data_IF_852376244039
#
_entry.id   IF_852376244039
#
_cell.length_a   1.000
_cell.length_b   1.000
_cell.length_c   1.000
_cell.angle_alpha   90.00
_cell.angle_beta   90.00
_cell.angle_gamma   90.00
#
_symmetry.space_group_name_H-M   'P 1'
#
loop_
_entity.id
_entity.type
_entity.pdbx_description
1 polymer ?
#
# COMPACT_ATOMS: atom_id res chain seq x y z
N UNK A 1 11.87 -39.34 0.02
CA UNK A 1 10.63 -39.20 -0.11
C UNK A 1 9.92 -38.99 -1.05
N UNK A 2 8.76 -39.42 -2.27
CA UNK A 2 8.22 -38.72 -3.49
C UNK A 2 7.13 -38.48 -2.71
N UNK A 3 7.49 -36.84 -3.16
CA UNK A 3 5.77 -35.87 -2.50
C UNK A 3 5.48 -36.03 -3.78
N UNK A 4 3.64 -35.45 -3.22
CA UNK A 4 2.52 -35.73 -4.81
C UNK A 4 3.33 -34.02 -5.11
N UNK A 5 3.42 -32.87 -4.52
CA UNK A 5 3.77 -32.08 -5.24
C UNK A 5 4.85 -31.63 -5.22
N UNK A 6 5.37 -30.47 -5.96
CA UNK A 6 7.14 -30.17 -5.84
C UNK A 6 6.85 -28.89 -4.77
N UNK A 7 5.78 -28.33 -5.08
CA UNK A 7 4.88 -26.55 -4.14
C UNK A 7 3.74 -26.80 -3.71
N UNK A 8 3.28 -26.60 -2.75
CA UNK A 8 2.11 -25.88 -2.30
C UNK A 8 2.37 -24.93 -1.90
N UNK A 9 1.24 -24.20 -2.45
CA UNK A 9 1.00 -22.31 -2.25
C UNK A 9 -0.40 -22.42 -1.14
N UNK A 10 -0.73 -22.08 0.09
CA UNK A 10 -1.38 -21.29 1.01
C UNK A 10 -1.94 -20.17 1.04
N UNK A 11 -2.52 -19.72 0.02
CA UNK A 11 -3.00 -18.39 -0.39
C UNK A 11 -2.90 -17.99 -1.49
N UNK A 12 -3.60 -17.29 -2.19
CA UNK A 12 -3.84 -16.83 -3.56
C UNK A 12 -3.90 -15.98 -3.67
N UNK A 13 -3.66 -14.95 -2.53
CA UNK A 13 -3.01 -13.32 -2.72
C UNK A 13 -1.91 -12.68 -3.44
N UNK A 14 -1.62 -11.89 -4.05
CA UNK A 14 -0.42 -11.48 -4.75
C UNK A 14 0.72 -12.56 -4.75
N UNK A 15 1.10 -12.76 -3.69
CA UNK A 15 2.25 -13.42 -3.11
C UNK A 15 2.22 -14.87 -3.99
N UNK A 16 0.83 -15.33 -3.26
CA UNK A 16 0.75 -16.80 -3.89
C UNK A 16 0.27 -16.94 -5.67
N UNK A 17 -0.12 -15.79 -5.60
CA UNK A 17 -0.04 -15.99 -7.68
C UNK A 17 0.96 -16.02 -7.93
N UNK A 18 1.90 -15.27 -7.51
CA UNK A 18 2.58 -14.89 -8.25
C UNK A 18 4.04 -16.38 -7.74
N UNK A 19 4.09 -17.20 -6.95
CA UNK A 19 4.37 -18.67 -6.74
C UNK A 19 3.88 -19.44 -7.69
N UNK A 20 2.82 -19.68 -7.51
CA UNK A 20 1.83 -20.38 -8.26
C UNK A 20 2.05 -20.65 -9.67
N UNK A 21 1.75 -19.46 -10.43
CA UNK A 21 1.89 -19.08 -11.68
C UNK A 21 3.21 -19.37 -12.12
N UNK A 22 4.26 -18.70 -11.22
CA UNK A 22 5.68 -18.64 -11.90
C UNK A 22 6.24 -20.46 -11.69
N UNK A 23 5.86 -20.70 -10.83
CA UNK A 23 6.02 -22.41 -10.51
C UNK A 23 5.65 -23.01 -11.40
N UNK A 24 4.68 -23.08 -12.23
CA UNK A 24 3.60 -23.74 -13.05
C UNK A 24 4.24 -23.57 -14.10
N UNK A 25 4.72 -22.37 -14.76
CA UNK A 25 5.58 -21.70 -15.99
C UNK A 25 7.13 -22.73 -16.31
N UNK A 26 7.25 -22.76 -14.81
CA UNK A 26 8.44 -23.51 -14.74
C UNK A 26 8.56 -24.87 -14.49
N UNK A 27 7.95 -25.57 -15.14
CA UNK A 27 7.03 -27.17 -15.17
C UNK A 27 7.17 -27.83 -13.98
N UNK A 28 6.86 -26.95 -12.38
CA UNK A 28 6.67 -27.66 -11.38
C UNK A 28 5.08 -28.36 -11.43
N UNK A 29 5.51 -29.41 -10.35
CA UNK A 29 3.94 -30.13 -10.08
C UNK A 29 2.79 -28.91 -8.56
N UNK A 30 2.39 -27.86 -8.82
CA UNK A 30 1.57 -26.75 -8.12
C UNK A 30 0.53 -27.15 -7.78
N UNK A 31 0.46 -26.93 -6.45
CA UNK A 31 -0.77 -27.39 -5.66
C UNK A 31 -0.77 -25.31 -5.24
N UNK A 32 -2.27 -25.25 -5.82
CA UNK A 32 -2.77 -23.40 -4.99
C UNK A 32 -3.89 -24.09 -3.99
N UNK A 33 -4.25 -23.86 -3.04
CA UNK A 33 -5.05 -23.82 -1.98
C UNK A 33 -5.43 -22.41 -1.19
N UNK A 34 -6.63 -22.23 -1.49
CA UNK A 34 -7.26 -20.64 -1.43
C UNK A 34 -8.53 -20.93 -0.61
N UNK A 35 -8.83 -20.10 0.43
CA UNK A 35 -10.28 -20.23 0.98
C UNK A 35 -11.35 -19.71 0.97
N UNK A 36 -11.53 -18.35 0.25
CA UNK A 36 -12.03 -17.54 -0.20
C UNK A 36 -11.94 -17.23 -2.18
N UNK A 37 -11.49 -16.48 -2.04
CA UNK A 37 -11.20 -16.09 -3.99
C UNK A 37 -9.61 -16.29 -4.72
N UNK A 38 -9.53 -16.28 -5.47
CA UNK A 38 -8.19 -15.64 -5.87
C UNK A 38 -8.16 -14.54 -6.21
N UNK A 39 -6.56 -13.82 -5.57
CA UNK A 39 -6.19 -12.38 -5.55
C UNK A 39 -6.43 -12.04 -4.41
N UNK A 40 -6.95 -12.72 -3.64
CA UNK A 40 -6.70 -12.22 -2.22
C UNK A 40 -7.96 -10.58 -1.73
N UNK A 41 -7.59 -10.11 -0.27
CA UNK A 41 -7.80 -8.60 -0.13
C UNK A 41 -7.32 -8.03 -1.62
N UNK A 42 -6.52 -7.96 -1.95
CA UNK A 42 -5.84 -6.52 -3.16
C UNK A 42 -6.90 -6.85 -4.21
N UNK A 43 -7.23 -7.65 -4.79
CA UNK A 43 -8.24 -7.86 -6.09
C UNK A 43 -9.55 -8.13 -5.68
N UNK A 44 -10.29 -8.97 -4.40
CA UNK A 44 -11.61 -8.26 -4.22
C UNK A 44 -12.04 -7.68 -3.35
N UNK A 45 -11.33 -7.22 -2.09
CA UNK A 45 -11.34 -5.96 -1.08
C UNK A 45 -10.55 -5.07 -0.63
N UNK A 46 -9.64 -4.58 -1.83
CA UNK A 46 -8.83 -3.79 -1.13
C UNK A 46 -8.12 -3.08 -2.41
N UNK A 47 -7.48 -3.19 -3.04
CA UNK A 47 -6.68 -2.15 -4.00
C UNK A 47 -7.69 -1.74 -5.42
N UNK A 48 -8.25 -2.75 -5.92
CA UNK A 48 -8.96 -2.52 -7.16
C UNK A 48 -9.97 -2.07 -6.76
N UNK A 49 -11.23 -2.37 -5.88
CA UNK A 49 -12.39 -1.90 -5.65
C UNK A 49 -12.28 -0.34 -5.26
N UNK A 50 -10.92 0.15 -4.33
CA UNK A 50 -10.98 0.89 -3.41
C UNK A 50 -10.20 2.24 -4.80
N UNK A 51 -9.36 2.04 -6.04
CA UNK A 51 -9.59 2.43 -6.89
C UNK A 51 -10.59 2.94 -7.76
N UNK A 52 -11.65 1.92 -7.82
CA UNK A 52 -12.90 2.36 -8.38
C UNK A 52 -13.60 3.18 -8.03
N UNK A 53 -13.59 3.44 -6.42
CA UNK A 53 -14.55 4.47 -6.17
C UNK A 53 -13.64 5.60 -5.76
N UNK A 54 -12.34 5.91 -6.04
CA UNK A 54 -11.45 7.08 -5.82
C UNK A 54 -11.26 7.76 -7.08
N UNK A 55 -11.68 6.60 -8.03
CA UNK A 55 -11.71 7.31 -9.52
C UNK A 55 -13.62 7.61 -9.44
N UNK A 56 -14.23 6.97 -8.92
CA UNK A 56 -15.47 7.79 -9.34
C UNK A 56 -15.52 9.00 -8.67
N UNK A 57 -15.23 9.42 -7.27
CA UNK A 57 -15.00 10.18 -6.18
C UNK A 57 -14.60 11.08 -7.14
N UNK A 58 -13.43 11.36 -7.72
CA UNK A 58 -12.67 12.44 -8.65
C UNK A 58 -13.72 12.92 -9.52
N UNK A 59 -14.43 11.98 -10.68
CA UNK A 59 -15.25 12.47 -11.24
C UNK A 59 -16.57 13.30 -10.94
N UNK A 60 -16.62 13.52 -9.37
CA UNK A 60 -17.81 13.66 -8.99
C UNK A 60 -17.50 15.32 -8.48
N UNK A 61 -16.25 15.11 -8.20
CA UNK A 61 -15.71 16.84 -7.90
C UNK A 61 -15.27 17.01 -9.04
N UNK A 62 -14.70 16.80 -9.76
CA UNK A 62 -14.10 17.43 -11.04
C UNK A 62 -15.13 18.20 -12.15
N UNK A 63 -16.47 17.32 -11.57
CA UNK A 63 -17.87 17.81 -12.44
C UNK A 63 -18.06 18.67 -11.88
N UNK A 64 -18.25 19.03 -10.57
CA UNK A 64 -18.85 20.17 -9.24
C UNK A 64 -17.92 21.20 -9.76
N UNK A 65 -16.49 21.09 -9.39
CA UNK A 65 -15.55 22.32 -9.97
C UNK A 65 -15.46 22.94 -11.00
N UNK A 66 -16.44 22.12 -12.34
CA UNK A 66 -16.38 22.73 -13.91
C UNK A 66 -18.03 23.06 -13.90
N UNK A 67 -19.09 22.45 -13.15
CA UNK A 67 -20.32 22.54 -13.15
C UNK A 67 -20.92 23.59 -12.78
N UNK A 68 -20.23 23.80 -11.88
CA UNK A 68 -21.26 24.20 -10.26
C UNK A 68 -21.66 22.92 -9.13
N UNK A 69 -22.25 23.66 -8.19
CA UNK A 69 -22.81 22.54 -7.32
C UNK A 69 -24.11 21.90 -8.37
N UNK A 70 -24.03 20.11 -8.28
CA UNK A 70 -24.79 19.37 -9.04
C UNK A 70 -25.89 19.13 -8.34
N UNK A 71 -26.70 18.90 -8.81
CA UNK A 71 -27.94 18.55 -8.40
C UNK A 71 -28.29 17.39 -8.26
N UNK A 72 -28.36 17.44 -6.76
CA UNK A 72 -29.00 15.59 -6.69
C UNK A 72 -27.48 14.56 -6.17
N UNK A 73 -27.50 13.53 -5.79
CA UNK A 73 -26.83 13.18 -4.83
C UNK A 73 -25.89 11.63 -6.26
N UNK A 74 -25.11 11.81 -6.53
CA UNK A 74 -24.69 11.24 -7.71
C UNK A 74 -24.76 9.54 -7.49
N UNK A 75 -25.26 8.72 -8.80
CA UNK A 75 -25.59 7.29 -8.45
C UNK A 75 -24.19 6.69 -7.55
N UNK A 76 -24.61 5.48 -6.57
CA UNK A 76 -23.25 4.78 -5.97
C UNK A 76 -22.71 3.89 -6.98
N UNK A 77 -20.98 4.16 -6.91
CA UNK A 77 -20.26 3.65 -8.24
C UNK A 77 -20.36 2.03 -7.70
N UNK A 78 -20.97 1.15 -7.12
CA UNK A 78 -20.49 -0.32 -6.33
C UNK A 78 -21.07 -1.01 -7.46
N UNK A 79 -22.30 -0.92 -7.90
CA UNK A 79 -22.95 -1.66 -8.68
C UNK A 79 -21.51 -1.92 -9.99
N UNK A 80 -21.20 -0.74 -10.27
CA UNK A 80 -20.36 -0.83 -12.12
C UNK A 80 -19.15 -1.18 -11.05
N UNK A 81 -18.54 -0.82 -9.97
CA UNK A 81 -17.28 -1.63 -9.20
C UNK A 81 -17.13 -3.29 -9.54
N UNK A 82 -18.64 -4.20 -8.87
CA UNK A 82 -19.00 -4.97 -8.72
C UNK A 82 -18.65 -5.93 -10.16
N UNK A 83 -19.15 -5.21 -11.13
CA UNK A 83 -19.20 -5.60 -12.56
C UNK A 83 -17.65 -6.07 -12.99
N UNK A 84 -16.75 -4.55 -12.54
CA UNK A 84 -15.52 -4.71 -12.99
C UNK A 84 -14.73 -6.18 -12.67
N UNK A 85 -15.14 -6.15 -10.62
CA UNK A 85 -14.42 -7.08 -9.82
C UNK A 85 -14.89 -8.71 -10.64
N UNK A 86 -16.03 -9.08 -10.96
CA UNK A 86 -16.80 -10.68 -11.40
C UNK A 86 -16.13 -10.43 -12.76
N UNK A 87 -15.51 -9.20 -13.50
CA UNK A 87 -14.97 -9.52 -14.81
C UNK A 87 -13.68 -10.00 -14.51
N UNK A 88 -12.56 -9.31 -13.79
CA UNK A 88 -11.63 -9.71 -13.78
C UNK A 88 -11.30 -10.94 -12.53
N UNK A 89 -12.12 -11.10 -11.62
CA UNK A 89 -12.12 -12.44 -11.09
C UNK A 89 -12.56 -13.72 -11.82
N UNK A 90 -13.49 -13.88 -13.05
CA UNK A 90 -14.49 -14.88 -13.76
C UNK A 90 -13.51 -14.99 -15.21
N UNK A 91 -13.29 -13.87 -15.70
CA UNK A 91 -12.85 -13.57 -17.45
C UNK A 91 -10.80 -13.71 -17.12
N UNK A 92 -10.77 -12.48 -16.03
CA UNK A 92 -9.26 -12.78 -16.19
C UNK A 92 -8.08 -13.27 -15.77
N UNK A 93 -8.56 -13.78 -14.17
CA UNK A 93 -7.25 -14.04 -13.26
C UNK A 93 -7.98 -16.02 -13.25
N UNK A 94 -9.20 -15.96 -13.49
CA UNK A 94 -9.54 -17.55 -13.71
C UNK A 94 -8.59 -18.21 -14.64
N UNK A 95 -8.40 -17.91 -16.16
CA UNK A 95 -8.00 -17.99 -16.91
C UNK A 95 -6.59 -18.24 -16.98
N UNK A 96 -5.85 -17.51 -15.85
CA UNK A 96 -4.68 -17.51 -15.47
C UNK A 96 -4.07 -18.61 -14.56
N UNK A 97 -5.02 -19.60 -14.07
CA UNK A 97 -4.59 -20.91 -13.50
C UNK A 97 -5.63 -22.01 -13.89
N UNK A 98 -5.65 -22.13 -15.17
CA UNK A 98 -6.04 -23.09 -16.37
C UNK A 98 -4.92 -24.56 -15.84
N UNK A 99 -3.66 -23.99 -15.59
CA UNK A 99 -2.64 -25.01 -15.89
C UNK A 99 -2.09 -25.35 -13.91
N UNK A 100 -3.10 -24.52 -13.22
CA UNK A 100 -2.55 -24.59 -11.75
C UNK A 100 -3.96 -25.19 -11.12
N UNK A 101 -3.33 -26.24 -10.48
CA UNK A 101 -5.09 -26.85 -9.65
C UNK A 101 -4.88 -26.30 -8.79
N UNK A 102 -6.08 -25.34 -8.32
CA UNK A 102 -6.79 -24.71 -7.50
C UNK A 102 -7.69 -25.60 -6.47
N UNK A 103 -7.38 -25.62 -5.25
CA UNK A 103 -8.53 -25.99 -3.87
C UNK A 103 -9.46 -25.14 -3.19
N UNK A 104 -10.34 -25.03 -2.98
CA UNK A 104 -11.50 -23.58 -2.46
C UNK A 104 -11.63 -24.21 -1.18
N UNK A 105 -10.75 -24.45 -0.04
CA UNK A 105 -10.50 -25.09 1.50
C UNK A 105 -9.49 -23.86 1.90
N UNK A 106 -10.16 -24.28 3.31
CA UNK A 106 -9.38 -23.99 4.35
C UNK A 106 -7.98 -24.97 4.55
N UNK A 107 -6.83 -24.40 4.51
CA UNK A 107 -5.82 -25.56 4.52
C UNK A 107 -5.02 -25.33 5.83
N UNK A 108 -4.59 -26.58 6.66
CA UNK A 108 -3.37 -26.47 7.95
C UNK A 108 -2.71 -27.35 7.60
N UNK A 109 -1.67 -27.68 8.55
CA UNK A 109 -0.50 -27.96 8.65
C UNK A 109 -0.54 -28.95 9.82
N UNK A 110 -0.34 -30.83 9.03
CA UNK A 110 -0.43 -31.68 9.76
C UNK A 110 1.14 -32.26 10.65
N UNK A 111 1.87 -31.81 9.46
CA UNK A 111 3.37 -31.62 9.76
C UNK A 111 3.99 -30.91 8.53
N UNK A 112 5.22 -31.01 8.93
CA UNK A 112 5.90 -30.14 8.18
C UNK A 112 6.20 -29.77 6.58
N UNK A 113 5.80 -31.28 6.46
CA UNK A 113 5.42 -31.21 5.00
C UNK A 113 4.30 -32.04 4.39
N UNK A 114 3.53 -31.86 4.96
CA UNK A 114 1.60 -32.22 5.01
C UNK A 114 1.08 -31.41 5.54
N UNK A 115 0.02 -31.48 4.42
CA UNK A 115 -1.42 -29.86 4.04
C UNK A 115 -2.43 -30.98 4.35
N UNK A 116 -3.21 -30.56 5.16
CA UNK A 116 -4.76 -31.04 5.00
C UNK A 116 -5.89 -29.84 4.31
N UNK A 117 -6.69 -30.44 3.48
CA UNK A 117 -7.82 -29.44 3.08
C UNK A 117 -8.75 -30.38 2.93
N UNK A 118 -10.17 -29.97 3.16
CA UNK A 118 -11.25 -31.06 2.62
C UNK A 118 -11.11 -32.76 3.21
N UNK A 119 -10.48 -32.99 4.35
CA UNK A 119 -10.13 -34.01 4.90
C UNK A 119 -9.35 -34.62 3.91
N UNK A 120 -8.73 -34.48 3.00
CA UNK A 120 -7.18 -34.61 2.10
C UNK A 120 -6.20 -34.03 2.24
N UNK A 121 -5.18 -35.58 2.78
CA UNK A 121 -3.24 -34.57 3.07
C UNK A 121 -3.08 -34.92 1.79
N UNK A 122 -1.90 -33.94 1.38
CA UNK A 122 -1.14 -33.33 0.22
C UNK A 122 0.32 -33.32 1.06
N UNK A 123 1.25 -34.01 0.26
CA UNK A 123 2.66 -34.06 0.58
C UNK A 123 3.35 -32.75 0.00
N UNK A 124 4.51 -31.82 0.00
CA UNK A 124 5.19 -31.06 -1.25
C UNK A 124 6.60 -30.92 -0.57
N UNK A 125 7.38 -30.78 -1.42
CA UNK A 125 8.94 -30.73 -1.23
C UNK A 125 9.10 -29.25 -0.78
N UNK A 126 8.20 -28.19 -0.83
CA UNK A 126 8.38 -27.01 -0.60
C UNK A 126 6.82 -26.56 0.04
N UNK A 127 6.32 -25.85 0.43
CA UNK A 127 5.41 -24.70 1.37
C UNK A 127 5.62 -23.26 0.88
N UNK A 128 4.30 -22.82 0.55
CA UNK A 128 4.84 -21.57 0.73
C UNK A 128 3.48 -20.83 1.03
N UNK A 129 3.61 -19.90 2.69
CA UNK A 129 2.34 -19.59 3.05
C UNK A 129 2.48 -18.08 2.64
N UNK A 130 1.13 -17.63 2.05
CA UNK A 130 0.78 -16.52 1.29
C UNK A 130 -0.88 -16.12 1.89
N UNK A 131 -1.01 -16.40 3.15
CA UNK A 131 -2.32 -16.10 3.69
C UNK A 131 -2.55 -14.75 4.24
N UNK A 132 -1.98 -13.76 4.13
CA UNK A 132 -1.70 -12.23 4.22
C UNK A 132 -2.29 -11.88 5.71
N UNK A 133 -3.07 -11.23 5.72
CA UNK A 133 -3.46 -10.56 6.76
C UNK A 133 -4.70 -10.11 7.18
N UNK A 134 -5.63 -9.53 8.14
CA UNK A 134 -7.00 -9.21 8.03
C UNK A 134 -7.18 -8.22 8.99
N UNK A 135 -8.38 -7.41 8.81
CA UNK A 135 -8.42 -5.99 9.16
C UNK A 135 -8.66 -6.14 10.93
N UNK A 136 -8.03 -5.45 11.86
CA UNK A 136 -8.42 -5.41 12.60
C UNK A 136 -9.31 -4.14 13.42
N UNK A 137 -10.70 -4.86 14.54
CA UNK A 137 -11.38 -4.34 15.14
C UNK A 137 -10.58 -3.60 16.47
N UNK A 138 -11.77 -2.55 16.34
CA UNK A 138 -11.38 -1.66 17.55
C UNK A 138 -11.37 -2.62 18.63
N UNK A 139 -10.70 -2.50 20.19
CA UNK A 139 -11.10 -2.86 21.02
C UNK A 139 -11.09 -2.22 22.16
N UNK A 140 -12.28 -1.55 22.32
CA UNK A 140 -13.31 -0.69 23.32
C UNK A 140 -14.74 -1.21 23.27
N UNK A 141 -15.11 -0.75 24.46
CA UNK A 141 -16.39 -1.28 25.15
C UNK A 141 -17.45 -0.61 24.46
N UNK A 142 -18.67 -2.10 24.53
CA UNK A 142 -19.60 -1.86 22.93
C UNK A 142 -19.22 -2.31 21.91
N UNK A 143 -17.74 -2.73 21.26
CA UNK A 143 -17.42 -3.11 20.56
C UNK A 143 -18.30 -4.21 19.77
N UNK A 144 -18.62 -5.01 20.60
CA UNK A 144 -19.46 -6.45 20.49
C UNK A 144 -20.88 -6.10 19.78
N UNK A 145 -21.20 -4.79 19.89
CA UNK A 145 -23.06 -4.54 20.10
C UNK A 145 -23.22 -3.62 18.40
N UNK A 146 -22.03 -3.15 17.90
CA UNK A 146 -21.92 -2.37 16.67
C UNK A 146 -21.11 -3.54 15.55
N UNK A 147 -22.44 -2.94 14.22
CA UNK A 147 -21.23 -3.63 13.10
C UNK A 147 -20.22 -3.21 12.45
N UNK A 148 -19.36 -2.79 12.44
CA UNK A 148 -18.02 -2.43 11.85
C UNK A 148 -17.82 -2.79 10.68
N UNK A 149 -17.69 -1.92 9.54
CA UNK A 149 -17.49 -1.71 8.41
C UNK A 149 -16.30 -2.31 8.15
N UNK A 150 -15.50 -2.99 7.42
CA UNK A 150 -13.92 -2.93 7.00
C UNK A 150 -13.59 -3.05 5.59
N UNK A 151 -12.65 -3.05 5.17
CA UNK A 151 -12.02 -3.31 3.58
C UNK A 151 -12.98 -4.30 3.23
N UNK A 152 -13.23 -5.71 3.76
CA UNK A 152 -14.03 -6.66 3.39
C UNK A 152 -15.57 -6.22 3.25
N UNK A 153 -16.22 -5.34 4.04
CA UNK A 153 -17.59 -5.20 4.06
C UNK A 153 -17.79 -3.97 3.19
N UNK A 154 -16.97 -2.80 3.32
CA UNK A 154 -17.26 -1.79 2.70
C UNK A 154 -17.59 -1.88 1.29
N UNK A 155 -16.97 -2.20 0.73
CA UNK A 155 -17.39 -2.21 -0.84
C UNK A 155 -18.57 -3.21 -1.39
N UNK A 156 -19.24 -3.71 -0.11
CA UNK A 156 -20.52 -4.58 -0.27
C UNK A 156 -21.64 -3.85 -0.61
N UNK A 157 -21.33 -2.19 0.21
CA UNK A 157 -22.81 -1.39 0.60
C UNK A 157 -23.52 -1.23 -0.65
N UNK A 158 -24.72 -0.77 -1.23
CA UNK A 158 -25.53 -0.48 -1.52
C UNK A 158 -25.53 1.11 -1.99
N UNK A 159 -25.87 1.60 -0.90
CA UNK A 159 -26.03 3.15 -1.31
C UNK A 159 -24.52 3.81 -0.61
N UNK A 160 -23.96 5.42 -1.04
CA UNK A 160 -23.69 6.36 -0.17
C UNK A 160 -24.08 6.03 1.53
N UNK A 161 -23.25 5.91 2.75
CA UNK A 161 -24.57 6.02 3.80
C UNK A 161 -24.26 8.18 3.77
N UNK A 162 -25.09 8.23 4.62
CA UNK A 162 -25.53 9.88 5.11
C UNK A 162 -24.06 10.30 5.48
N UNK A 163 -23.45 9.30 6.89
CA UNK A 163 -22.22 10.07 7.38
C UNK A 163 -21.91 8.53 8.09
N UNK A 164 -20.45 8.90 8.19
CA UNK A 164 -19.56 7.91 8.76
C UNK A 164 -18.35 8.36 9.52
N UNK A 165 -18.25 7.57 10.91
CA UNK A 165 -17.36 7.88 11.47
C UNK A 165 -16.31 6.53 10.92
N UNK A 166 -14.58 7.24 10.58
CA UNK A 166 -13.51 6.70 10.11
C UNK A 166 -12.26 6.35 11.66
N UNK A 167 -12.24 5.47 12.43
CA UNK A 167 -11.48 5.11 13.06
C UNK A 167 -9.92 5.13 12.54
N UNK A 168 -8.87 5.73 12.47
CA UNK A 168 -7.79 5.39 11.89
C UNK A 168 -7.49 7.11 11.36
N UNK A 169 -6.17 7.34 11.02
CA UNK A 169 -5.17 8.26 9.85
C UNK A 169 -4.40 7.48 9.43
N UNK A 170 -4.32 6.20 8.58
CA UNK A 170 -3.75 5.47 7.84
C UNK A 170 -4.07 5.76 6.41
N UNK A 171 -3.55 4.71 5.45
CA UNK A 171 -3.71 5.12 3.97
C UNK A 171 -5.26 4.40 3.75
N UNK A 172 -5.91 3.89 3.91
CA UNK A 172 -7.05 3.23 4.12
C UNK A 172 -7.77 3.97 4.25
N UNK A 173 -7.96 4.86 5.58
CA UNK A 173 -9.01 5.59 6.00
C UNK A 173 -8.89 6.91 5.51
N UNK A 174 -7.69 7.22 5.05
CA UNK A 174 -7.45 8.76 4.12
C UNK A 174 -7.96 8.64 3.40
N UNK A 175 -7.60 7.38 2.13
CA UNK A 175 -8.59 7.43 1.03
C UNK A 175 -10.46 7.06 0.92
N UNK A 176 -10.43 6.33 1.62
CA UNK A 176 -11.95 6.11 1.74
C UNK A 176 -12.75 7.35 2.72
N UNK A 177 -12.12 8.31 3.24
CA UNK A 177 -12.70 9.52 4.37
C UNK A 177 -12.63 10.06 2.72
N UNK A 178 -11.53 10.38 1.69
CA UNK A 178 -11.75 10.96 0.54
C UNK A 178 -12.88 10.73 -0.20
N UNK A 179 -13.29 9.63 -0.80
CA UNK A 179 -13.71 9.15 -1.63
C UNK A 179 -14.98 9.25 -1.33
N UNK A 180 -15.13 9.06 -0.02
CA UNK A 180 -16.78 8.97 0.28
C UNK A 180 -17.53 10.30 0.52
N UNK A 181 -16.48 11.61 1.12
CA UNK A 181 -17.35 12.56 1.65
C UNK A 181 -17.74 13.22 0.29
N UNK A 182 -16.77 12.87 -1.00
CA UNK A 182 -16.74 13.35 -2.28
C UNK A 182 -17.73 12.44 -3.29
N UNK A 183 -18.29 11.91 -2.53
CA UNK A 183 -19.67 10.83 -2.76
C UNK A 183 -21.15 11.29 -2.27
N UNK A 184 -20.99 12.42 -1.23
CA UNK A 184 -21.84 13.26 -0.46
C UNK A 184 -21.47 12.59 1.23
N UNK A 185 -20.62 11.65 1.99
CA UNK A 185 -21.35 11.44 2.74
C UNK A 185 -20.23 12.17 3.65
N UNK A 186 -20.99 12.48 4.81
CA UNK A 186 -20.55 13.38 6.18
C UNK A 186 -19.20 12.18 7.05
N UNK A 187 -17.98 12.88 6.86
CA UNK A 187 -17.15 12.10 7.23
C UNK A 187 -16.84 12.84 8.45
N UNK A 188 -16.08 11.94 9.76
CA UNK A 188 -15.68 12.33 10.49
C UNK A 188 -14.16 11.26 10.56
N UNK A 189 -13.24 11.53 11.03
CA UNK A 189 -11.91 10.88 11.12
C UNK A 189 -11.68 11.14 12.73
N UNK A 190 -11.29 9.89 13.23
CA UNK A 190 -10.98 9.72 14.22
C UNK A 190 -9.32 9.24 14.54
N UNK A 191 -8.44 9.79 15.13
CA UNK A 191 -7.02 9.21 14.96
C UNK A 191 -6.07 9.74 16.22
N UNK A 192 -6.18 8.79 16.68
CA UNK A 192 -4.78 8.58 17.83
C UNK A 192 -3.30 9.65 17.68
N UNK A 193 -3.08 9.38 17.20
CA UNK A 193 -1.63 10.66 16.32
C UNK A 193 -2.00 11.86 16.24
N UNK A 194 -1.28 13.04 16.29
CA UNK A 194 -1.46 14.16 16.59
C UNK A 194 -1.44 14.85 15.03
N UNK A 195 -1.69 13.53 13.83
CA UNK A 195 -1.69 14.13 12.65
C UNK A 195 -2.50 12.77 11.81
N UNK A 196 -2.83 12.80 10.74
CA UNK A 196 -3.18 12.07 9.71
C UNK A 196 -1.85 11.43 9.45
N UNK A 197 -1.67 10.25 8.41
CA UNK A 197 -0.51 9.95 7.69
C UNK A 197 0.96 9.95 8.51
N UNK A 198 0.76 9.57 9.84
CA UNK A 198 1.78 9.59 11.01
C UNK A 198 3.21 9.14 10.68
N UNK A 199 3.12 8.35 9.50
CA UNK A 199 4.63 7.43 9.13
C UNK A 199 4.96 8.27 7.74
N UNK A 200 4.40 9.06 7.38
CA UNK A 200 4.60 10.07 5.96
C UNK A 200 5.61 10.95 6.81
N UNK A 201 6.11 11.50 5.25
CA UNK A 201 7.05 12.89 5.68
C UNK A 201 5.84 13.99 6.13
N UNK A 202 6.27 14.57 6.87
CA UNK A 202 5.41 15.55 7.89
C UNK A 202 5.03 16.28 7.19
N UNK A 203 5.32 17.62 6.53
CA UNK A 203 4.99 18.80 5.44
C UNK A 203 3.75 17.76 4.50
N UNK A 204 4.29 16.83 3.32
CA UNK A 204 3.34 16.04 2.87
C UNK A 204 2.26 15.66 3.62
N UNK A 205 1.88 14.86 4.77
CA UNK A 205 1.05 14.35 5.51
C UNK A 205 -0.27 15.69 5.76
N UNK A 206 0.92 17.20 6.35
CA UNK A 206 0.06 18.11 6.74
C UNK A 206 -0.97 18.59 5.69
N UNK A 207 0.06 19.04 4.08
CA UNK A 207 -1.03 19.28 3.25
C UNK A 207 -2.43 18.49 2.90
N UNK A 208 -2.02 16.76 2.80
CA UNK A 208 -3.40 16.39 2.82
C UNK A 208 -4.18 16.69 3.96
N UNK A 209 -3.85 16.57 5.38
CA UNK A 209 -4.80 16.91 6.05
C UNK A 209 -5.66 18.39 5.63
N UNK A 210 -5.07 19.40 5.47
CA UNK A 210 -5.43 20.68 5.16
C UNK A 210 -6.29 20.25 3.97
N UNK A 211 -5.56 20.07 3.04
CA UNK A 211 -6.84 19.90 1.66
C UNK A 211 -8.26 18.47 2.04
N UNK A 212 -8.41 18.15 3.11
CA UNK A 212 -9.31 17.36 3.20
C UNK A 212 -10.43 17.93 4.38
N UNK A 213 -9.77 18.96 5.11
CA UNK A 213 -10.52 19.83 6.01
C UNK A 213 -11.09 20.59 4.89
N UNK A 214 -10.62 21.29 3.70
CA UNK A 214 -10.87 22.20 2.44
C UNK A 214 -11.81 21.54 2.06
N UNK A 215 -12.02 20.07 1.95
CA UNK A 215 -13.38 19.39 1.78
C UNK A 215 -14.19 19.39 2.80
N UNK A 216 -14.23 19.54 3.47
CA UNK A 216 -15.07 19.01 4.67
C UNK A 216 -15.24 18.15 5.76
N UNK A 217 -13.88 17.62 5.21
CA UNK A 217 -13.71 16.38 5.97
C UNK A 217 -13.50 16.38 8.16
N UNK A 218 -14.17 16.25 8.82
CA UNK A 218 -13.75 16.55 10.08
C UNK A 218 -13.03 15.84 10.92
N UNK A 219 -11.85 16.37 11.07
CA UNK A 219 -10.45 15.48 11.63
C UNK A 219 -10.13 15.56 12.87
N UNK A 220 -10.63 14.48 13.87
CA UNK A 220 -10.13 14.45 15.02
C UNK A 220 -9.15 14.04 15.68
N UNK A 221 -8.10 14.44 15.66
CA UNK A 221 -6.61 14.17 16.28
C UNK A 221 -6.11 14.35 17.56
N UNK A 222 -5.40 13.34 17.88
CA UNK A 222 -4.95 13.33 19.18
C UNK A 222 -6.03 12.61 20.23
N UNK A 223 -7.51 11.98 19.38
CA UNK A 223 -8.00 11.75 20.26
C UNK A 223 -8.40 9.84 19.78
N UNK A 224 -8.57 9.22 21.63
CA UNK A 224 -9.29 7.51 21.24
C UNK A 224 -10.48 7.25 21.22
N UNK A 225 -11.42 6.75 20.44
CA UNK A 225 -12.13 6.01 20.69
C UNK A 225 -12.12 5.52 22.25
N UNK A 226 -13.39 5.49 23.35
CA UNK A 226 -13.67 4.90 24.43
C UNK A 226 -14.38 3.72 24.67
N UNK A 227 -15.75 4.32 23.93
CA UNK A 227 -16.75 3.40 23.91
C UNK A 227 -17.41 3.91 22.48
N UNK A 228 -18.61 2.63 22.31
CA UNK A 228 -19.23 2.61 21.01
C UNK A 228 -20.97 1.82 21.28
N UNK A 229 -21.93 2.92 20.99
CA UNK A 229 -23.17 1.87 21.06
C UNK A 229 -24.02 2.20 19.65
N UNK A 230 -25.13 1.05 19.34
CA UNK A 230 -25.96 1.78 18.29
C UNK A 230 -26.85 2.09 19.49
N UNK A 231 -27.92 3.25 18.48
CA UNK A 231 -29.23 3.65 18.91
C UNK A 231 -29.78 3.73 17.83
N UNK A 232 -30.93 4.08 18.36
CA UNK A 232 -32.39 4.49 17.30
C UNK A 232 -31.88 5.57 16.05
N UNK A 233 -31.02 6.17 16.68
CA UNK A 233 -30.03 7.45 15.75
C UNK A 233 -28.82 7.24 14.45
N UNK A 234 -28.89 5.61 15.30
CA UNK A 234 -27.60 5.33 14.29
C UNK A 234 -26.31 5.17 15.35
N UNK A 235 -25.24 4.90 15.15
CA UNK A 235 -24.25 4.35 15.82
C UNK A 235 -23.46 5.94 16.70
N UNK A 236 -23.41 5.53 18.03
CA UNK A 236 -22.82 6.44 18.74
C UNK A 236 -21.49 6.48 19.74
N UNK A 237 -20.50 6.94 19.20
CA UNK A 237 -19.11 6.90 19.59
C UNK A 237 -19.29 7.97 20.22
N UNK A 238 -18.14 7.35 21.90
CA UNK A 238 -17.65 8.32 23.02
C UNK A 238 -16.20 8.19 22.73
N UNK A 239 -15.60 9.24 22.76
CA UNK A 239 -14.23 10.16 22.75
C UNK A 239 -13.78 9.73 23.97
N UNK A 240 -12.26 9.16 24.28
CA UNK A 240 -11.17 9.65 25.57
C UNK A 240 -11.45 11.36 26.01
N UNK A 241 -12.16 12.24 25.06
CA UNK A 241 -12.47 13.53 25.67
C UNK A 241 -13.74 13.72 26.42
N UNK A 242 -14.73 12.92 26.02
CA UNK A 242 -16.32 12.70 26.55
C UNK A 242 -17.42 13.24 25.64
N UNK A 243 -16.51 13.91 24.19
CA UNK A 243 -17.41 13.96 22.90
C UNK A 243 -18.01 12.70 22.55
N UNK A 244 -19.20 13.51 22.25
CA UNK A 244 -20.06 12.03 21.68
C UNK A 244 -20.08 12.04 19.87
N UNK A 245 -19.79 11.28 19.21
CA UNK A 245 -19.87 11.11 17.90
C UNK A 245 -21.15 10.23 17.20
N UNK A 246 -22.01 10.85 16.11
CA UNK A 246 -22.82 10.03 15.75
C UNK A 246 -22.93 9.92 14.42
N UNK A 247 -23.17 8.91 13.77
CA UNK A 247 -22.80 8.83 12.20
C UNK A 247 -24.06 7.34 12.17
N UNK A 248 -24.39 6.78 10.73
CA UNK A 248 -25.15 6.07 9.84
C UNK A 248 -24.11 4.76 10.09
N UNK A 249 -23.10 5.06 9.87
CA UNK A 249 -21.80 3.75 9.52
C UNK A 249 -20.77 4.41 10.75
N UNK A 250 -19.79 3.07 11.02
CA UNK A 250 -18.38 3.06 11.53
C UNK A 250 -17.63 2.50 10.52
N UNK A 251 -16.29 2.71 10.14
CA UNK A 251 -15.19 2.00 9.66
C UNK A 251 -14.14 1.65 10.46
N UNK A 252 -13.84 0.56 11.01
CA UNK A 252 -12.22 0.21 11.63
C UNK A 252 -11.20 0.40 10.31
N UNK A 253 -10.29 0.67 10.33
CA UNK A 253 -9.11 1.47 9.37
C UNK A 253 -7.78 1.88 10.00
N UNK A 254 -7.48 0.93 11.54
CA UNK A 254 -6.73 1.13 12.32
C UNK A 254 -5.84 0.50 12.38
N UNK A 255 -5.84 -1.13 12.35
CA UNK A 255 -5.02 -2.17 11.84
C UNK A 255 -5.67 -2.95 11.43
N UNK A 256 -4.12 -4.16 11.19
CA UNK A 256 -4.44 -5.16 10.86
C UNK A 256 -3.97 -6.55 11.93
N UNK A 257 -4.57 -7.29 11.58
CA UNK A 257 -4.26 -8.74 12.23
C UNK A 257 -3.67 -9.73 11.60
N UNK A 258 -2.92 -10.86 12.44
CA UNK A 258 -2.29 -11.98 11.82
C UNK A 258 -3.85 -13.09 12.39
N UNK A 259 -3.89 -13.66 11.52
CA UNK A 259 -4.89 -15.27 11.89
C UNK A 259 -4.47 -16.52 11.06
N UNK A 260 -3.79 -17.35 11.82
CA UNK A 260 -3.07 -18.49 12.08
C UNK A 260 -3.16 -19.25 12.53
N UNK A 261 -4.75 -19.14 13.59
CA UNK A 261 -5.24 -20.46 14.48
C UNK A 261 -5.62 -21.59 13.47
N UNK A 262 -6.26 -21.07 12.38
CA UNK A 262 -6.49 -22.30 11.71
C UNK A 262 -5.72 -23.07 11.06
N UNK A 263 -4.57 -22.50 10.65
CA UNK A 263 -3.52 -23.12 9.81
C UNK A 263 -2.45 -23.73 10.46
N UNK A 264 -2.44 -23.95 12.00
CA UNK A 264 -1.98 -25.00 12.50
C UNK A 264 -0.16 -24.80 12.73
N UNK A 265 0.07 -23.87 12.69
CA UNK A 265 1.77 -23.45 12.34
C UNK A 265 2.71 -24.35 13.41
N UNK A 266 2.34 -24.68 14.37
CA UNK A 266 2.98 -25.55 15.41
C UNK A 266 3.34 -26.75 14.90
N UNK A 267 2.21 -27.72 14.73
CA UNK A 267 2.76 -28.86 13.50
C UNK A 267 3.75 -28.71 12.48
N UNK A 268 3.61 -27.58 12.21
CA UNK A 268 5.13 -27.37 11.00
C UNK A 268 6.33 -27.05 11.82
N UNK A 269 6.13 -26.78 13.28
CA UNK A 269 7.51 -26.26 13.49
C UNK A 269 8.16 -24.33 13.07
N UNK A 270 6.78 -23.67 12.44
CA UNK A 270 6.44 -22.59 11.65
C UNK A 270 6.40 -22.15 13.08
N UNK A 271 7.47 -20.98 13.84
CA UNK A 271 7.76 -20.15 14.62
C UNK A 271 7.11 -18.42 13.90
N UNK A 272 6.53 -17.53 15.06
CA UNK A 272 5.96 -16.39 15.04
C UNK A 272 6.66 -15.76 16.17
N UNK A 273 6.80 -14.01 15.30
CA UNK A 273 7.25 -13.31 16.51
C UNK A 273 6.19 -12.78 17.58
N UNK A 274 6.49 -12.09 18.58
CA UNK A 274 5.95 -11.34 19.34
C UNK A 274 4.62 -10.67 19.13
N UNK A 275 4.52 -10.06 17.75
CA UNK A 275 3.71 -9.46 17.18
C UNK A 275 2.56 -10.67 16.29
N UNK A 276 2.50 -11.28 16.51
CA UNK A 276 2.08 -12.36 15.59
C UNK A 276 2.87 -12.55 13.87
N UNK A 277 3.89 -11.84 13.22
CA UNK A 277 4.62 -12.08 12.56
C UNK A 277 4.94 -13.89 11.83
N UNK A 278 5.12 -14.30 10.93
CA UNK A 278 5.57 -15.58 10.52
C UNK A 278 6.82 -15.32 10.39
N UNK A 279 7.82 -15.44 11.70
CA UNK A 279 9.59 -15.29 11.13
C UNK A 279 10.12 -15.68 10.16
N UNK A 280 10.59 -14.41 9.50
CA UNK A 280 11.48 -15.34 8.02
C UNK A 280 12.93 -14.82 8.09
N UNK A 281 14.12 -15.88 7.37
CA UNK A 281 15.22 -15.20 7.06
C UNK A 281 15.39 -14.09 6.02
N UNK A 282 16.60 -13.48 5.73
CA UNK A 282 16.94 -12.92 4.53
C UNK A 282 16.68 -13.51 3.21
N UNK A 283 15.87 -14.37 2.96
CA UNK A 283 15.70 -15.28 1.97
C UNK A 283 14.24 -16.01 2.07
N UNK A 284 13.05 -15.19 2.98
CA UNK A 284 12.24 -15.85 2.96
C UNK A 284 11.46 -16.95 3.70
N UNK A 285 12.57 -17.52 3.84
CA UNK A 285 12.36 -18.90 4.40
C UNK A 285 11.79 -18.52 5.90
N UNK A 286 11.11 -19.88 6.46
CA UNK A 286 11.07 -20.04 8.00
C UNK A 286 11.97 -20.26 8.60
N UNK A 287 11.55 -20.22 10.03
CA UNK A 287 11.94 -21.76 10.93
C UNK A 287 12.37 -23.16 10.25
N UNK A 288 11.58 -23.00 9.08
CA UNK A 288 11.64 -24.51 8.82
C UNK A 288 12.23 -23.95 7.28
N UNK A 289 13.26 -24.48 6.78
CA UNK A 289 14.06 -24.29 6.01
C UNK A 289 13.69 -24.42 4.35
N UNK A 290 12.55 -25.22 4.21
CA UNK A 290 11.90 -25.48 3.20
C UNK A 290 9.94 -24.94 3.39
N UNK A 291 9.91 -24.55 4.03
CA UNK A 291 8.47 -24.19 4.43
C UNK A 291 8.94 -22.05 3.89
N UNK A 292 8.39 -20.94 3.26
CA UNK A 292 8.58 -19.65 2.80
C UNK A 292 7.56 -19.06 3.57
N UNK A 293 7.72 -17.92 3.69
CA UNK A 293 6.46 -16.95 4.24
C UNK A 293 6.54 -15.49 3.03
N UNK A 294 5.35 -15.00 2.56
CA UNK A 294 5.62 -14.33 1.90
C UNK A 294 4.33 -13.48 2.06
N UNK A 295 5.04 -12.25 1.48
CA UNK A 295 3.71 -11.03 1.96
C UNK A 295 3.22 -10.69 3.01
N UNK A 296 1.90 -10.32 3.27
CA UNK A 296 1.97 -9.49 4.80
C UNK A 296 1.85 -9.98 5.69
N UNK A 297 1.74 -11.55 5.88
CA UNK A 297 2.10 -12.69 6.66
C UNK A 297 3.77 -12.65 7.73
N UNK A 298 4.80 -11.93 7.08
CA UNK A 298 5.64 -12.00 7.25
C UNK A 298 5.81 -10.52 8.44
N UNK A 299 5.28 -9.46 7.89
CA UNK A 299 4.89 -8.46 8.39
C UNK A 299 6.29 -7.08 7.76
N UNK A 300 7.16 -8.22 6.87
CA UNK A 300 7.95 -6.96 6.52
C UNK A 300 7.31 -5.41 5.77
N UNK A 301 6.35 -6.02 4.87
CA UNK A 301 6.02 -5.10 4.19
C UNK A 301 4.64 -5.41 3.77
N UNK A 302 3.20 -4.70 3.95
CA UNK A 302 1.82 -4.68 4.05
C UNK A 302 1.41 -3.73 2.55
N UNK A 303 2.02 -4.48 1.33
CA UNK A 303 1.47 -4.29 0.45
C UNK A 303 1.47 -5.10 -0.98
N UNK A 304 0.63 -5.08 -1.75
CA UNK A 304 0.32 -6.07 -2.62
C UNK A 304 1.38 -6.11 -3.51
N UNK A 305 2.11 -5.23 -4.01
CA UNK A 305 3.56 -4.99 -5.15
C UNK A 305 4.80 -5.69 -4.26
N UNK A 306 4.72 -5.35 -2.90
CA UNK A 306 6.06 -6.05 -2.18
C UNK A 306 5.48 -7.40 -1.83
N UNK A 307 4.16 -7.94 -1.67
CA UNK A 307 3.80 -9.61 -1.65
C UNK A 307 4.16 -10.04 -2.84
N UNK A 308 3.93 -9.52 -4.01
CA UNK A 308 4.30 -10.33 -5.35
C UNK A 308 5.60 -10.40 -5.42
N UNK A 309 6.38 -9.48 -5.61
CA UNK A 309 7.65 -9.54 -5.54
C UNK A 309 8.37 -10.30 -4.27
N UNK A 310 7.81 -10.36 -3.18
CA UNK A 310 8.38 -11.41 -2.30
C UNK A 310 7.78 -12.97 -2.69
N UNK A 311 7.15 -13.02 -3.32
CA UNK A 311 6.32 -14.84 -3.81
C UNK A 311 7.32 -14.97 -5.49
N UNK A 312 7.84 -14.00 -5.81
CA UNK A 312 9.07 -13.82 -6.85
C UNK A 312 10.30 -14.55 -6.41
N UNK A 313 10.65 -13.56 -5.45
CA UNK A 313 11.84 -14.02 -4.46
C UNK A 313 12.07 -15.36 -4.44
N UNK A 314 10.88 -15.44 -2.94
CA UNK A 314 10.95 -16.95 -2.50
C UNK A 314 11.19 -17.96 -3.38
N UNK A 315 9.99 -17.88 -4.49
CA UNK A 315 10.25 -19.32 -5.53
C UNK A 315 11.86 -19.68 -6.22
N UNK A 316 12.01 -18.02 -6.40
CA UNK A 316 13.66 -18.02 -7.03
C UNK A 316 14.78 -18.77 -5.91
N UNK A 317 14.46 -18.13 -4.57
CA UNK A 317 15.29 -19.23 -3.52
C UNK A 317 15.23 -20.44 -3.06
N UNK A 318 13.62 -21.18 -3.27
CA UNK A 318 13.79 -21.85 -3.19
C UNK A 318 14.34 -23.45 -4.03
N UNK A 319 14.61 -22.48 -5.28
CA UNK A 319 15.19 -23.33 -6.70
C UNK A 319 16.74 -23.20 -6.73
N UNK A 320 17.19 -22.00 -6.16
CA UNK A 320 18.34 -21.62 -5.87
C UNK A 320 19.77 -22.15 -5.16
N UNK A 321 20.50 -22.81 -4.81
CA UNK A 321 21.58 -22.91 -4.24
C UNK A 321 22.17 -21.82 -3.33
N UNK A 322 22.64 -21.98 -1.75
CA UNK A 322 22.49 -20.73 -1.13
C UNK A 322 23.16 -19.45 -1.49
N UNK A 323 24.41 -19.83 -2.55
CA UNK A 323 25.13 -18.86 -3.10
C UNK A 323 24.40 -17.98 -3.66
N UNK A 324 23.39 -18.30 -4.20
CA UNK A 324 23.19 -17.66 -5.65
C UNK A 324 21.31 -17.02 -5.27
N UNK A 325 21.18 -16.80 -3.39
CA UNK A 325 20.17 -16.75 -3.05
C UNK A 325 19.66 -15.24 -3.28
N UNK A 326 18.61 -14.79 -2.91
CA UNK A 326 18.39 -13.08 -3.14
C UNK A 326 17.89 -12.74 -1.54
N UNK A 327 18.51 -11.38 -1.05
CA UNK A 327 17.81 -11.05 0.26
C UNK A 327 17.25 -9.71 -0.38
N UNK A 328 15.94 -10.39 0.17
CA UNK A 328 14.45 -9.43 -0.27
C UNK A 328 14.60 -8.26 0.69
N UNK A 329 14.94 -8.32 1.76
CA UNK A 329 15.68 -6.85 2.09
C UNK A 329 16.16 -5.39 1.66
N UNK A 330 16.75 -6.06 0.16
CA UNK A 330 17.78 -5.26 -0.25
C UNK A 330 17.20 -4.63 -1.81
N UNK A 331 15.58 -4.68 -1.96
CA UNK A 331 14.85 -4.58 -2.50
C UNK A 331 14.25 -3.23 -2.28
N UNK A 332 13.82 -2.40 -2.47
CA UNK A 332 13.21 -1.13 -2.28
C UNK A 332 11.85 -0.85 -2.61
N UNK A 333 10.85 -0.97 -1.59
CA UNK A 333 9.28 -0.93 -2.16
C UNK A 333 8.74 0.70 -2.01
N UNK A 334 8.79 1.22 -3.06
CA UNK A 334 7.79 2.61 -3.27
C UNK A 334 6.62 1.93 -2.45
N UNK A 335 5.76 3.04 -2.10
CA UNK A 335 4.75 3.52 -1.49
C UNK A 335 3.71 4.38 -2.07
N UNK A 336 2.40 4.36 -2.28
CA UNK A 336 1.77 5.79 -2.75
C UNK A 336 -0.14 5.16 -1.89
N UNK A 337 0.04 6.71 -1.76
CA UNK A 337 -1.44 6.78 -1.11
C UNK A 337 -2.15 7.55 -2.38
N UNK A 338 -3.45 7.13 -2.64
CA UNK A 338 -3.97 7.60 -3.80
C UNK A 338 -5.30 8.59 -3.33
N UNK A 339 -4.58 9.33 -2.31
CA UNK A 339 -5.81 10.64 -2.18
C UNK A 339 -5.60 11.52 -3.63
N UNK A 340 -6.47 12.82 -3.65
CA UNK A 340 -6.02 13.76 -4.11
C UNK A 340 -5.91 15.36 -3.34
N UNK A 341 -4.21 15.41 -3.33
CA UNK A 341 -3.25 15.17 -3.85
C UNK A 341 -2.41 13.61 -3.99
N UNK A 342 -1.91 12.74 -4.68
CA UNK A 342 -1.66 11.82 -4.22
C UNK A 342 -0.52 12.03 -3.66
N UNK A 343 0.23 11.06 -2.38
CA UNK A 343 1.30 11.10 -1.44
C UNK A 343 2.25 9.71 -2.28
N UNK A 344 3.59 10.07 -2.53
CA UNK A 344 4.11 8.69 -3.00
C UNK A 344 5.53 8.86 -2.20
N UNK A 345 6.49 8.25 -1.54
CA UNK A 345 7.60 7.57 -0.86
C UNK A 345 8.12 6.42 -1.45
N UNK A 346 9.71 7.42 -1.69
CA UNK A 346 10.28 5.25 -1.37
C UNK A 346 12.13 6.03 -0.99
N UNK A 347 12.49 4.68 -0.63
CA UNK A 347 13.81 5.01 -0.08
C UNK A 347 13.74 5.32 1.70
N UNK A 348 15.19 5.97 1.83
CA UNK A 348 14.95 6.75 3.19
C UNK A 348 14.02 8.07 3.63
N UNK A 349 13.35 7.81 4.46
CA UNK A 349 12.29 8.93 4.48
C UNK A 349 13.75 10.13 5.47
N UNK A 350 12.88 11.05 5.42
CA UNK A 350 13.77 12.70 6.45
C UNK A 350 14.25 11.96 7.49
N UNK A 351 13.05 11.37 8.36
CA UNK A 351 13.11 10.72 9.76
C UNK A 351 14.11 10.19 9.87
N UNK A 352 14.35 8.61 9.38
CA UNK A 352 15.01 7.97 9.19
C UNK A 352 16.45 8.10 8.67
N UNK A 353 16.84 8.99 8.00
CA UNK A 353 18.19 9.88 7.91
C UNK A 353 18.59 10.53 8.86
N UNK A 354 17.69 11.44 9.86
CA UNK A 354 18.12 12.23 10.93
C UNK A 354 18.31 11.47 12.28
N UNK A 355 17.69 10.12 12.28
CA UNK A 355 18.05 9.04 13.28
C UNK A 355 19.11 8.37 13.19
N UNK A 356 19.18 8.10 11.94
CA UNK A 356 20.49 7.23 11.36
C UNK A 356 21.98 7.98 11.56
N UNK A 357 21.97 9.40 11.78
CA UNK A 357 22.83 10.49 11.51
C UNK A 357 23.40 11.09 10.55
N UNK A 358 22.70 10.26 9.00
CA UNK A 358 22.91 10.00 7.94
C UNK A 358 23.41 11.21 7.40
N UNK A 359 24.21 11.86 6.74
CA UNK A 359 24.51 13.24 6.47
C UNK A 359 23.67 13.45 5.00
N UNK A 360 22.50 14.20 4.71
CA UNK A 360 21.65 14.48 3.50
C UNK A 360 21.54 15.98 3.47
N UNK A 361 21.00 16.61 2.00
CA UNK A 361 20.67 17.68 1.63
C UNK A 361 18.87 17.34 1.00
N UNK A 362 18.20 18.05 1.72
CA UNK A 362 16.48 18.09 1.12
C UNK A 362 16.65 19.15 -0.04
N UNK A 363 16.29 18.30 -1.46
CA UNK A 363 16.09 19.64 -2.24
C UNK A 363 14.20 19.69 -2.57
N UNK A 364 13.54 20.61 -2.87
CA UNK A 364 12.43 20.75 -2.96
C UNK A 364 11.99 21.15 -4.03
N UNK A 365 11.04 20.93 -5.25
CA UNK A 365 10.57 21.24 -6.35
C UNK A 365 8.70 21.36 -6.04
N UNK A 366 8.24 22.58 -5.97
CA UNK A 366 7.17 22.95 -5.61
C UNK A 366 6.08 22.79 -7.12
N UNK A 367 5.00 22.37 -7.28
CA UNK A 367 4.14 21.97 -8.35
C UNK A 367 3.46 23.63 -8.81
N UNK A 368 3.36 24.20 -7.80
CA UNK A 368 2.87 25.83 -8.34
C UNK A 368 4.01 26.52 -9.10
N UNK A 369 5.49 26.33 -9.22
CA UNK A 369 6.56 26.73 -9.63
C UNK A 369 6.65 25.86 -11.26
N UNK A 370 5.50 25.13 -11.68
CA UNK A 370 6.07 24.27 -12.49
C UNK A 370 4.67 24.77 -13.47
N UNK A 371 4.75 25.68 -14.99
CA UNK A 371 4.17 25.85 -15.62
C UNK A 371 3.22 24.86 -16.22
N UNK A 372 3.38 23.66 -16.55
CA UNK A 372 2.33 22.76 -16.54
C UNK A 372 1.20 22.62 -15.68
N UNK A 373 1.90 22.06 -14.21
CA UNK A 373 1.09 22.23 -13.23
C UNK A 373 0.06 23.25 -12.91
N UNK A 374 0.25 24.13 -13.32
CA UNK A 374 -0.33 25.39 -13.15
C UNK A 374 -1.92 25.27 -14.27
N UNK A 375 -1.35 25.18 -15.60
CA UNK A 375 -2.05 25.28 -16.36
C UNK A 375 -3.23 24.26 -16.61
N UNK A 376 -2.74 23.12 -15.91
CA UNK A 376 -3.84 21.55 -15.64
C UNK A 376 -4.34 22.05 -14.41
N UNK A 377 -4.23 23.17 -13.64
CA UNK A 377 -4.80 23.31 -11.83
C UNK A 377 -4.70 22.17 -11.09
N UNK A 378 -3.10 21.85 -11.42
CA UNK A 378 -2.97 21.22 -10.32
C UNK A 378 -1.67 20.98 -9.53
N UNK A 379 -1.43 23.09 -9.07
CA UNK A 379 -1.04 23.18 -9.08
C UNK A 379 -0.05 22.85 -7.30
N UNK A 380 -1.01 22.46 -6.23
CA UNK A 380 -1.13 21.89 -5.17
C UNK A 380 0.40 20.53 -4.72
N UNK A 381 1.49 20.74 -4.49
CA UNK A 381 2.37 19.82 -4.28
C UNK A 381 3.22 20.05 -4.50
N UNK A 382 4.56 19.01 -4.26
CA UNK A 382 6.00 18.94 -4.41
C UNK A 382 6.42 18.13 -4.69
N UNK A 383 7.37 18.02 -5.36
CA UNK A 383 9.03 17.08 -5.32
C UNK A 383 9.79 17.16 -4.25
N UNK A 384 9.91 16.31 -3.11
CA UNK A 384 11.63 16.56 -2.52
C UNK A 384 11.98 15.07 -2.02
N UNK A 385 13.36 15.49 -2.36
CA UNK A 385 14.24 14.11 -2.74
C UNK A 385 15.57 15.09 -1.99
N UNK A 386 15.85 13.84 -1.30
CA UNK A 386 17.24 13.24 -0.09
C UNK A 386 18.28 13.00 -0.90
N UNK A 387 19.24 13.96 -0.90
CA UNK A 387 20.49 13.98 -1.47
C UNK A 387 21.97 13.49 -0.71
N UNK A 388 22.45 12.52 -0.67
CA UNK A 388 23.69 12.06 -0.14
C UNK A 388 24.55 13.21 -0.33
N UNK A 389 25.73 13.32 0.33
CA UNK A 389 26.92 14.25 0.27
C UNK A 389 27.36 13.71 -1.18
N UNK A 390 27.66 12.65 -1.67
CA UNK A 390 28.04 12.27 -3.26
C UNK A 390 27.24 12.19 -3.99
N UNK A 391 26.19 13.28 -4.19
CA UNK A 391 24.67 13.51 -5.04
C UNK A 391 24.23 12.08 -4.91
N UNK A 392 24.41 10.92 -4.60
CA UNK A 392 23.93 9.99 -4.36
C UNK A 392 22.16 9.78 -3.60
N UNK A 393 21.39 9.76 -4.54
CA UNK A 393 19.68 9.62 -4.39
C UNK A 393 19.70 9.02 -2.94
N UNK A 394 18.97 9.46 -1.87
CA UNK A 394 18.85 8.30 -0.83
C UNK A 394 17.32 7.80 -0.68
N UNK A 395 16.36 8.68 -0.80
CA UNK A 395 15.14 8.98 -1.40
C UNK A 395 14.52 9.92 -1.96
N UNK A 396 12.78 9.57 -2.13
CA UNK A 396 12.24 10.79 -2.25
C UNK A 396 10.79 11.00 -1.82
N UNK A 397 10.01 11.61 -1.33
CA UNK A 397 8.54 12.04 -1.44
C UNK A 397 7.71 13.14 -2.45
N UNK A 398 6.97 12.86 -3.10
CA UNK A 398 6.19 13.32 -3.87
C UNK A 398 4.49 13.10 -3.69
N UNK A 399 4.69 14.58 -3.45
CA UNK A 399 2.86 14.86 -3.18
C UNK A 399 2.07 16.12 -4.34
N UNK A 400 1.00 15.45 -5.33
CA UNK A 400 0.28 16.28 -6.02
C UNK A 400 0.32 14.70 -7.29
N UNK A 401 -0.23 15.82 -8.44
CA UNK A 401 -0.70 14.79 -9.85
C UNK A 401 0.33 13.98 -10.04
N UNK A 402 0.06 12.82 -10.78
CA UNK A 402 0.98 11.39 -11.28
C UNK A 402 2.23 11.13 -9.88
N UNK A 403 1.81 11.52 -8.96
CA UNK A 403 3.03 11.14 -8.12
C UNK A 403 3.30 9.28 -8.47
N UNK A 404 2.19 9.05 -8.15
CA UNK A 404 2.00 6.97 -8.28
C UNK A 404 2.99 6.77 -9.60
N UNK A 405 2.47 7.15 -10.91
CA UNK A 405 3.52 7.02 -11.66
C UNK A 405 5.30 7.58 -11.48
N UNK A 406 5.38 9.00 -11.04
CA UNK A 406 6.89 9.55 -10.90
C UNK A 406 7.67 8.96 -9.87
N UNK A 407 6.94 8.41 -9.16
CA UNK A 407 7.67 7.48 -8.15
C UNK A 407 8.48 6.54 -8.38
N UNK A 408 8.07 5.73 -9.47
CA UNK A 408 8.83 4.93 -9.97
C UNK A 408 9.99 4.83 -10.65
N UNK A 409 10.36 6.17 -10.91
CA UNK A 409 11.67 6.41 -11.62
C UNK A 409 12.59 6.74 -10.19
N UNK A 410 12.15 6.99 -9.41
CA UNK A 410 12.99 7.64 -7.97
C UNK A 410 13.64 5.92 -7.27
N UNK A 411 12.22 4.79 -7.51
CA UNK A 411 12.37 3.47 -6.65
C UNK A 411 13.83 3.04 -8.13
N UNK A 412 13.72 3.01 -8.99
CA UNK A 412 14.88 2.48 -9.84
C UNK A 412 16.17 3.34 -9.31
N UNK A 413 16.29 4.76 -9.15
CA UNK A 413 17.04 5.31 -9.13
C UNK A 413 17.76 5.18 -7.49
N UNK A 414 16.79 4.78 -6.47
CA UNK A 414 17.44 4.16 -5.36
C UNK A 414 17.89 2.89 -5.39
N UNK A 415 17.32 2.20 -6.04
CA UNK A 415 17.65 0.64 -6.35
C UNK A 415 19.11 0.19 -6.72
N UNK A 416 19.38 1.49 -7.67
CA UNK A 416 20.12 1.31 -8.32
C UNK A 416 21.53 1.88 -7.88
N UNK A 417 21.16 2.91 -6.78
CA UNK A 417 22.20 3.53 -6.02
C UNK A 417 22.75 5.02 -7.53
N UNK A 418 22.03 5.40 -7.94
CA UNK A 418 21.94 6.58 -8.76
C UNK A 418 22.12 7.86 -8.10
N UNK A 419 23.03 8.27 -9.07
CA UNK A 419 22.98 9.92 -8.06
C UNK A 419 21.94 10.61 -9.10
N UNK A 420 21.94 12.24 -8.47
CA UNK A 420 21.22 12.95 -8.81
C UNK A 420 21.33 13.58 -10.18
N UNK A 421 22.95 13.62 -10.35
CA UNK A 421 23.55 14.22 -12.15
C UNK A 421 23.04 12.97 -13.29
N UNK A 422 22.33 11.87 -12.83
CA UNK A 422 22.12 10.82 -13.77
C UNK A 422 20.92 11.33 -14.10
N UNK A 423 19.91 11.67 -13.21
CA UNK A 423 18.44 12.39 -13.06
C UNK A 423 18.79 14.33 -14.09
N UNK A 424 20.05 14.92 -13.67
CA UNK A 424 20.00 15.91 -14.89
C UNK A 424 20.52 15.59 -16.30
N UNK A 425 21.09 14.40 -16.47
CA UNK A 425 21.26 14.52 -17.88
C UNK A 425 20.53 13.19 -18.55
N UNK A 426 19.33 12.73 -17.76
CA UNK A 426 17.89 12.50 -18.33
C UNK A 426 17.27 13.22 -19.30
N UNK A 427 16.77 13.40 -20.35
CA UNK A 427 15.71 13.70 -20.79
C UNK A 427 14.42 13.51 -20.54
N UNK A 428 13.61 14.59 -19.77
CA UNK A 428 12.25 14.11 -19.62
C UNK A 428 11.66 14.31 -20.45
N UNK A 429 10.13 13.61 -20.95
CA UNK A 429 9.43 13.95 -21.88
C UNK A 429 8.71 15.80 -21.03
N UNK A 430 8.60 16.41 -21.99
CA UNK A 430 7.37 18.02 -22.10
C UNK A 430 6.38 18.56 -22.35
N UNK A 431 5.64 18.95 -22.02
CA UNK A 431 5.03 19.67 -20.59
C UNK A 431 4.73 17.99 -19.68
N UNK A 432 5.34 17.26 -18.64
CA UNK A 432 4.76 16.71 -18.03
C UNK A 432 4.99 16.22 -16.56
N UNK A 433 4.32 15.93 -15.17
CA UNK A 433 4.81 16.29 -14.41
C UNK A 433 6.05 15.34 -14.10
N UNK A 434 6.32 14.57 -14.55
CA UNK A 434 7.64 13.90 -14.26
C UNK A 434 8.98 14.57 -14.31
N UNK A 435 8.69 16.06 -14.97
CA UNK A 435 9.38 16.74 -15.44
C UNK A 435 9.78 17.25 -14.18
N UNK A 436 9.18 17.31 -13.62
CA UNK A 436 9.81 18.14 -12.26
C UNK A 436 10.49 16.89 -11.51
N UNK A 437 10.97 16.09 -11.63
CA UNK A 437 12.27 15.07 -11.34
C UNK A 437 13.22 15.32 -11.76
N UNK A 438 13.49 16.42 -13.28
CA UNK A 438 14.70 17.01 -14.08
C UNK A 438 14.75 18.37 -12.95
N UNK A 439 13.86 19.16 -12.72
CA UNK A 439 13.52 20.04 -12.05
C UNK A 439 14.43 20.21 -10.34
N UNK A 440 14.30 18.73 -10.00
CA UNK A 440 14.94 19.15 -8.78
C UNK A 440 16.38 18.26 -8.83
N UNK A 441 16.78 17.87 -9.76
CA UNK A 441 18.38 17.82 -10.41
C UNK A 441 19.21 18.67 -10.84
N UNK A 442 18.28 20.09 -11.26
CA UNK A 442 18.68 21.40 -11.97
C UNK A 442 18.81 22.12 -10.71
N UNK A 443 18.11 21.79 -9.76
CA UNK A 443 17.81 22.85 -8.60
C UNK A 443 19.29 22.42 -7.44
N UNK A 444 19.26 21.42 -7.49
CA UNK A 444 20.40 20.74 -6.87
C UNK A 444 21.76 21.29 -7.12
N UNK A 445 21.73 21.16 -8.82
CA UNK A 445 23.06 21.64 -9.54
C UNK A 445 23.54 23.01 -9.56
N UNK A 446 22.41 23.80 -9.65
CA UNK A 446 22.21 25.08 -9.49
C UNK A 446 23.05 25.96 -8.43
N UNK A 447 22.44 25.53 -6.98
CA UNK A 447 23.42 25.42 -5.60
C UNK A 447 24.85 25.36 -5.92
N UNK A 448 24.92 24.65 -6.40
CA UNK A 448 26.82 24.09 -6.57
C UNK A 448 27.29 24.95 -7.93
N UNK A 449 26.43 26.12 -8.71
CA UNK A 449 27.10 26.82 -9.23
C UNK A 449 27.46 27.93 -9.28
N UNK A 450 26.88 28.40 -7.57
CA UNK A 450 26.87 29.70 -7.11
C UNK A 450 28.08 29.21 -6.23
N UNK A 451 29.01 28.29 -6.11
CA UNK A 451 29.81 28.25 -5.37
C UNK A 451 31.46 29.18 -5.92
N UNK A 452 31.79 29.75 -5.73
CA UNK A 452 33.54 30.39 -5.92
C UNK A 452 34.36 29.49 -6.92
N UNK A 453 34.71 28.83 -6.49
CA UNK A 453 35.58 27.48 -6.89
C UNK A 453 35.02 26.76 -8.54
N UNK A 454 34.00 27.03 -8.12
CA UNK A 454 33.17 25.87 -9.26
C UNK A 454 32.84 27.06 -10.39
N UNK A 455 32.52 28.18 -9.94
CA UNK A 455 32.64 29.62 -10.75
C UNK A 455 33.84 29.81 -12.05
N UNK A 456 34.66 29.40 -10.68
CA UNK A 456 36.17 30.02 -11.50
C UNK A 456 37.16 28.42 -12.37
N UNK A 457 36.57 27.30 -12.14
CA UNK A 457 36.82 26.32 -12.85
C UNK A 457 35.75 26.77 -14.40
N UNK A 458 34.79 26.61 -13.95
CA UNK A 458 33.94 26.99 -15.74
C UNK A 458 34.94 27.93 -16.11
N UNK A 459 35.05 29.06 -15.95
CA UNK A 459 35.60 30.20 -16.74
C UNK A 459 36.98 29.92 -17.30
N UNK A 460 37.79 28.89 -16.45
CA UNK A 460 38.98 28.15 -16.69
C UNK A 460 38.58 27.88 -18.13
N UNK A 461 37.94 26.36 -18.47
CA UNK A 461 37.14 25.44 -19.33
C UNK A 461 36.75 26.78 -20.69
N UNK A 462 36.05 27.65 -20.05
CA UNK A 462 35.39 27.94 -21.35
C UNK A 462 35.63 29.30 -21.71
N UNK A 463 37.59 29.80 -21.73
CA UNK A 463 38.51 30.52 -21.92
C UNK A 463 39.13 29.44 -22.64
N UNK A 464 39.40 28.21 -22.74
CA UNK A 464 40.09 27.65 -23.49
C UNK A 464 39.27 26.92 -25.19
#
# INVERSE_FOLDING_TARGET
>A
MKYDYDLICIGLGPAGMAVSLMGSAMGLRVLAVERERIGGECMNVGCIPSKGILRAAKRVKTAEELLGEIAGTPPPPFEKIRAHLDFIGEKKTKNLFENVPVVFEEAHFVDSHTVEFGGKKKTAKRIFIATGTRPELPRIEGAESVKFLTNESLFSLEKIPESMIILGGGAIACEMAQAFSRLGCRITMVQRGKRILSRNDEEAALLIQEKFRAEGIRILTGTLPKSVRQSDAGIELTTDTGEILRAEKILAAAGRRFDYAALNLENAGVATDARGNIRVNKFLQTTQAHIFAVGDCNGAHLFSHAAMHQGMIALMNAMLPRFLRRDFRKYVVPATLFSDPQLSEVGASERVLRDTGTRFETVVCRYGDYGAAIAEDVADGFVKAFIGRTGRILGACIVGEGSGEMINEWALAVQKKLRITDLLFLQHSFPTMGFLSKRIAESWMMKRTEHPIFKKICRFFFRL
#
